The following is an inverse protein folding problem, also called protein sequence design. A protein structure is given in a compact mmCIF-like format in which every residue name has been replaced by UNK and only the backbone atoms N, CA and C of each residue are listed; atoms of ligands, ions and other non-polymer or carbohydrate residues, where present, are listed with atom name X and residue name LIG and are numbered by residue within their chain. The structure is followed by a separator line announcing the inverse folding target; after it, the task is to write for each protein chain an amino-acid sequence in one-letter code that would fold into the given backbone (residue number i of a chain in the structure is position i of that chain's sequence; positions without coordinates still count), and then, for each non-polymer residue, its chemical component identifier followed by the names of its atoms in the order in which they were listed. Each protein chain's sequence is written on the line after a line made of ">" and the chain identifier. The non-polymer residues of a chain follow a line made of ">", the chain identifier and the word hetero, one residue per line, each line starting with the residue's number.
data_IF_534078587821
#
_entry.id   IF_534078587821
#
_cell.length_a   1.000
_cell.length_b   1.000
_cell.length_c   1.000
_cell.angle_alpha   90.00
_cell.angle_beta   90.00
_cell.angle_gamma   90.00
#
_symmetry.space_group_name_H-M   'P 1'
#
loop_
_entity.id
_entity.type
_entity.pdbx_description
1 polymer ?
#
# COMPACT_ATOMS: atom_id res chain seq x y z
N UNK A 1 37.76 -8.02 -8.55
CA UNK A 1 36.90 -6.37 -8.60
C UNK A 1 35.61 -7.42 -8.76
N UNK A 2 34.93 -7.71 -7.71
CA UNK A 2 33.43 -7.61 -7.65
C UNK A 2 32.31 -7.34 -8.80
N UNK A 3 31.69 -7.84 -9.65
CA UNK A 3 30.91 -7.42 -11.04
C UNK A 3 30.32 -6.98 -10.20
N UNK A 4 29.86 -5.30 -10.52
CA UNK A 4 28.33 -4.93 -10.05
C UNK A 4 27.54 -5.20 -10.61
N UNK A 5 26.66 -5.85 -9.40
CA UNK A 5 24.93 -6.56 -10.33
C UNK A 5 24.14 -5.72 -11.07
N UNK A 6 24.17 -5.71 -12.34
CA UNK A 6 23.46 -4.69 -13.53
C UNK A 6 21.70 -4.48 -12.94
N UNK A 7 21.22 -5.88 -12.98
CA UNK A 7 19.74 -6.10 -12.50
C UNK A 7 19.42 -6.25 -11.19
N UNK A 8 19.15 -5.60 -10.54
CA UNK A 8 18.34 -5.27 -9.23
C UNK A 8 17.11 -5.48 -8.39
N UNK A 9 16.72 -6.07 -7.98
CA UNK A 9 15.18 -7.10 -8.07
C UNK A 9 14.28 -5.81 -6.89
N UNK A 10 13.66 -5.57 -6.76
CA UNK A 10 12.92 -4.46 -5.88
C UNK A 10 11.90 -5.25 -4.90
N UNK A 11 11.58 -6.73 -6.18
CA UNK A 11 10.50 -7.63 -5.70
C UNK A 11 11.29 -8.51 -5.42
N UNK A 12 11.31 -9.30 -4.38
CA UNK A 12 12.30 -10.89 -4.33
C UNK A 12 12.38 -12.04 -4.88
N UNK A 13 12.97 -12.49 -6.25
CA UNK A 13 13.04 -13.27 -7.14
C UNK A 13 12.16 -14.50 -6.67
N UNK A 14 12.16 -15.28 -5.26
CA UNK A 14 11.40 -16.37 -4.94
C UNK A 14 9.92 -15.57 -4.71
N UNK A 15 9.33 -14.08 -4.42
CA UNK A 15 8.64 -14.19 -4.41
C UNK A 15 7.42 -13.90 -5.97
N UNK A 16 8.44 -13.44 -6.82
CA UNK A 16 8.07 -13.81 -8.59
C UNK A 16 7.37 -14.93 -9.01
N UNK A 17 8.86 -15.97 -8.66
CA UNK A 17 8.59 -17.51 -9.08
C UNK A 17 7.04 -17.57 -8.83
N UNK A 18 6.37 -17.36 -7.24
CA UNK A 18 4.82 -18.37 -6.80
C UNK A 18 4.08 -16.87 -7.68
N UNK A 19 4.28 -16.15 -8.92
CA UNK A 19 3.17 -15.80 -9.89
C UNK A 19 3.38 -15.91 -10.97
N UNK A 20 4.43 -16.78 -11.89
CA UNK A 20 5.00 -17.05 -12.71
C UNK A 20 4.65 -18.20 -12.98
N UNK A 21 4.14 -18.60 -14.45
CA UNK A 21 3.40 -19.96 -14.84
C UNK A 21 4.19 -21.21 -14.91
N UNK A 22 4.16 -22.08 -15.56
CA UNK A 22 4.88 -23.07 -15.40
C UNK A 22 6.11 -23.26 -16.06
N UNK A 23 6.23 -22.17 -16.89
CA UNK A 23 7.58 -22.11 -18.05
C UNK A 23 8.65 -20.73 -17.32
N UNK A 24 8.50 -20.39 -16.00
CA UNK A 24 8.67 -19.35 -15.35
C UNK A 24 8.22 -18.30 -16.03
N UNK A 25 7.49 -17.45 -16.66
CA UNK A 25 7.48 -16.69 -17.50
C UNK A 25 5.94 -15.95 -16.33
N UNK A 26 5.94 -14.54 -16.78
CA UNK A 26 4.95 -13.44 -16.20
C UNK A 26 4.28 -12.92 -17.15
N UNK A 27 3.13 -12.59 -17.07
CA UNK A 27 2.77 -11.02 -17.86
C UNK A 27 2.93 -9.89 -16.78
N UNK A 28 3.52 -8.69 -17.70
CA UNK A 28 3.86 -8.11 -16.74
C UNK A 28 3.87 -6.16 -17.51
N UNK A 29 2.74 -5.35 -17.08
CA UNK A 29 1.99 -4.55 -17.07
C UNK A 29 3.31 -2.83 -17.05
N UNK A 30 3.61 -2.08 -18.12
CA UNK A 30 4.18 -1.40 -17.61
C UNK A 30 2.98 -0.07 -17.73
N UNK A 31 2.70 0.14 -16.33
CA UNK A 31 1.63 1.55 -16.32
C UNK A 31 1.43 2.49 -16.79
N UNK A 32 2.84 3.33 -17.30
CA UNK A 32 2.91 4.66 -17.67
C UNK A 32 2.70 4.62 -19.17
N UNK A 33 2.88 3.43 -20.03
CA UNK A 33 1.66 3.08 -21.26
C UNK A 33 0.89 2.37 -21.78
N UNK A 34 0.37 1.26 -20.51
CA UNK A 34 -0.53 0.68 -20.19
C UNK A 34 -0.03 -1.00 -21.68
N UNK A 35 1.18 -0.70 -20.93
CA UNK A 35 1.86 -1.83 -22.64
C UNK A 35 2.11 -3.22 -21.36
N UNK A 36 1.34 -4.14 -22.05
CA UNK A 36 1.35 -5.66 -21.47
C UNK A 36 2.00 -6.18 -22.39
N UNK A 37 3.16 -7.30 -21.80
CA UNK A 37 3.94 -8.12 -22.48
C UNK A 37 4.25 -9.19 -21.38
N UNK A 38 4.87 -10.32 -22.04
CA UNK A 38 5.25 -11.53 -21.55
C UNK A 38 7.16 -11.46 -21.18
N UNK A 39 7.23 -11.43 -19.84
CA UNK A 39 8.97 -11.54 -19.63
C UNK A 39 9.09 -12.76 -18.67
N UNK A 40 10.70 -12.99 -18.50
CA UNK A 40 11.21 -13.88 -17.57
C UNK A 40 10.80 -13.58 -16.08
N UNK A 41 10.39 -14.04 -15.02
CA UNK A 41 9.92 -13.39 -13.56
C UNK A 41 11.44 -13.01 -12.93
N UNK A 42 12.61 -13.58 -13.55
CA UNK A 42 14.10 -13.09 -13.52
C UNK A 42 14.22 -11.67 -14.17
N UNK A 43 13.70 -11.27 -14.96
CA UNK A 43 13.86 -10.04 -15.13
C UNK A 43 12.84 -8.77 -15.44
N UNK A 44 11.55 -9.30 -14.19
CA UNK A 44 10.38 -9.01 -13.82
C UNK A 44 11.05 -7.77 -12.59
N UNK A 45 9.95 -7.18 -12.00
CA UNK A 45 9.67 -6.02 -10.78
C UNK A 45 11.45 -6.05 -10.28
N UNK A 46 12.21 -4.87 -11.51
CA UNK A 46 13.80 -4.87 -11.20
C UNK A 46 14.15 -3.65 -12.03
N UNK A 47 15.24 -3.09 -11.58
CA UNK A 47 15.61 -1.91 -12.24
C UNK A 47 17.70 -1.81 -12.25
N UNK A 48 17.79 -0.95 -13.37
CA UNK A 48 19.62 -1.23 -13.32
C UNK A 48 20.07 -0.46 -11.91
N UNK A 49 20.76 -1.12 -11.25
CA UNK A 49 21.37 -0.40 -9.87
C UNK A 49 20.68 0.32 -8.69
N UNK A 50 19.56 -0.23 -8.88
CA UNK A 50 18.57 0.44 -8.00
C UNK A 50 19.01 0.35 -6.67
N UNK A 51 19.57 -0.43 -6.09
CA UNK A 51 20.54 0.13 -4.36
C UNK A 51 21.64 0.56 -4.21
N UNK A 52 22.22 0.97 -5.54
CA UNK A 52 23.74 1.56 -5.62
C UNK A 52 23.63 3.01 -5.15
N UNK A 53 24.55 3.20 -4.46
CA UNK A 53 24.76 4.31 -3.90
C UNK A 53 26.69 4.78 -3.62
N UNK A 54 27.13 6.28 -3.75
CA UNK A 54 28.35 6.52 -3.55
C UNK A 54 29.03 6.51 -2.08
N UNK A 55 27.78 6.45 -0.93
CA UNK A 55 28.64 5.93 -0.09
C UNK A 55 28.61 4.75 0.34
N UNK A 56 28.20 3.92 -0.04
CA UNK A 56 28.05 2.47 -0.18
C UNK A 56 28.97 1.22 -0.54
N UNK A 57 29.56 0.36 0.01
CA UNK A 57 30.52 -0.82 -1.09
C UNK A 57 29.52 -1.18 -2.00
N UNK A 58 30.18 -1.47 -3.64
CA UNK A 58 29.04 -1.94 -4.52
C UNK A 58 28.92 -3.38 -4.35
N UNK A 59 27.40 -3.29 -4.77
CA UNK A 59 26.71 -4.59 -4.03
C UNK A 59 26.15 -4.48 -2.75
N UNK A 60 26.52 -3.57 -2.26
CA UNK A 60 26.23 -3.96 -0.40
C UNK A 60 24.66 -4.03 0.03
N UNK A 61 23.78 -3.66 -0.91
CA UNK A 61 22.43 -3.72 -0.20
C UNK A 61 21.63 -4.78 -1.26
N UNK A 62 22.34 -5.02 -2.09
CA UNK A 62 21.90 -6.49 -2.98
C UNK A 62 22.23 -8.08 -2.28
N UNK A 63 23.64 -7.61 -1.56
CA UNK A 63 24.21 -9.15 -1.00
C UNK A 63 23.51 -9.13 0.39
N UNK A 64 22.71 -8.05 1.47
CA UNK A 64 22.17 -7.76 2.81
C UNK A 64 20.79 -8.46 2.05
N UNK A 65 19.97 -8.13 1.32
CA UNK A 65 18.64 -8.84 0.76
C UNK A 65 18.31 -9.95 0.60
N UNK A 66 19.91 -10.27 -0.36
CA UNK A 66 19.83 -12.13 -0.79
C UNK A 66 20.07 -12.60 0.57
N UNK A 67 20.53 -12.33 1.57
CA UNK A 67 21.02 -13.04 2.98
C UNK A 67 19.56 -13.15 3.68
N UNK A 68 18.42 -11.86 3.89
CA UNK A 68 17.38 -11.88 4.03
C UNK A 68 16.38 -13.19 2.67
N UNK A 69 16.20 -12.90 1.99
CA UNK A 69 15.54 -13.09 1.41
C UNK A 69 15.80 -15.15 1.00
N UNK A 70 17.14 -15.38 1.39
CA UNK A 70 17.84 -17.04 1.48
C UNK A 70 17.10 -17.54 2.70
N UNK A 71 17.00 -16.96 3.91
CA UNK A 71 15.67 -17.86 4.78
C UNK A 71 14.51 -17.47 5.22
N UNK A 72 13.92 -16.39 3.99
CA UNK A 72 12.67 -15.97 3.94
C UNK A 72 11.65 -16.80 3.48
N UNK A 73 12.69 -16.92 2.28
CA UNK A 73 11.87 -17.36 0.90
C UNK A 73 11.15 -19.49 1.38
N UNK A 74 12.28 -20.27 2.33
CA UNK A 74 12.02 -21.55 2.71
C UNK A 74 10.63 -21.45 3.63
N UNK A 75 10.52 -20.09 4.62
CA UNK A 75 9.19 -19.59 5.33
C UNK A 75 7.99 -19.63 4.35
N UNK A 76 8.33 -18.84 3.53
CA UNK A 76 7.20 -18.76 2.54
C UNK A 76 6.70 -20.22 1.60
N UNK A 77 6.93 -20.83 1.30
CA UNK A 77 7.03 -22.19 0.85
C UNK A 77 5.95 -23.00 1.93
N UNK A 78 6.55 -22.75 3.14
CA UNK A 78 6.16 -23.39 4.10
C UNK A 78 3.90 -23.05 4.62
N UNK A 79 4.63 -21.76 4.49
CA UNK A 79 3.26 -21.36 4.50
C UNK A 79 2.24 -21.74 3.12
N UNK A 80 2.52 -21.44 2.08
CA UNK A 80 2.66 -22.22 0.94
C UNK A 80 1.80 -23.40 1.38
N UNK A 81 2.80 -24.30 1.11
CA UNK A 81 2.48 -26.10 1.31
C UNK A 81 1.04 -26.07 2.60
N UNK A 82 1.13 -25.43 3.47
CA UNK A 82 -0.14 -25.42 4.73
C UNK A 82 -1.36 -24.92 4.48
N UNK A 83 -1.40 -24.14 3.08
CA UNK A 83 -2.68 -23.85 2.70
C UNK A 83 -2.95 -24.38 1.26
N UNK A 84 -1.96 -25.24 0.94
CA UNK A 84 -2.10 -25.93 -0.29
C UNK A 84 -2.54 -27.43 0.06
N UNK A 85 -2.71 -27.66 1.49
CA UNK A 85 -2.60 -29.05 2.10
C UNK A 85 -4.25 -29.48 2.64
N UNK A 86 -5.08 -28.09 2.44
CA UNK A 86 -6.25 -27.57 3.29
C UNK A 86 -6.63 -28.66 4.43
N UNK A 87 -5.54 -28.79 5.41
CA UNK A 87 -5.70 -29.58 6.92
C UNK A 87 -5.21 -29.10 7.92
N UNK A 88 -4.25 -27.73 7.52
CA UNK A 88 -3.50 -27.21 8.60
C UNK A 88 -5.05 -26.25 9.40
N UNK A 89 -4.59 -25.97 10.43
CA UNK A 89 -5.64 -24.81 10.71
C UNK A 89 -4.93 -23.32 10.70
N UNK A 90 -5.81 -22.57 10.46
CA UNK A 90 -5.50 -20.93 10.21
C UNK A 90 -4.53 -20.65 11.14
N UNK A 91 -4.64 -21.06 12.05
CA UNK A 91 -4.40 -20.28 13.61
C UNK A 91 -2.48 -21.03 13.46
N UNK A 92 -2.25 -21.97 12.67
CA UNK A 92 -0.40 -22.41 12.67
C UNK A 92 -0.18 -21.90 11.08
N UNK A 93 -1.19 -21.49 10.00
CA UNK A 93 -0.69 -20.17 9.24
C UNK A 93 -0.35 -18.83 9.90
N UNK A 94 -0.82 -18.96 10.91
CA UNK A 94 -0.97 -17.00 11.26
C UNK A 94 0.29 -17.28 12.45
N UNK A 95 0.64 -17.95 13.13
CA UNK A 95 2.09 -17.84 13.58
C UNK A 95 3.06 -17.91 13.33
N UNK A 96 3.02 -18.69 11.83
CA UNK A 96 4.08 -18.91 10.72
C UNK A 96 4.42 -17.11 9.86
N UNK A 97 3.17 -16.75 10.06
CA UNK A 97 2.84 -15.36 9.33
C UNK A 97 3.64 -14.01 10.17
N UNK A 98 3.01 -14.18 11.57
CA UNK A 98 3.30 -13.36 12.27
C UNK A 98 4.93 -13.20 12.73
N UNK A 99 5.83 -14.63 13.32
CA UNK A 99 6.82 -14.45 12.88
C UNK A 99 7.74 -13.67 12.17
N UNK A 100 7.37 -13.54 11.09
CA UNK A 100 8.00 -13.03 9.82
C UNK A 100 7.37 -12.07 8.95
N UNK A 101 6.83 -11.29 10.44
CA UNK A 101 6.11 -9.77 10.38
C UNK A 101 7.06 -9.13 9.89
N UNK A 102 7.99 -8.60 10.39
CA UNK A 102 9.42 -7.57 10.39
C UNK A 102 9.93 -8.19 8.86
N UNK A 103 10.27 -9.31 8.51
CA UNK A 103 10.48 -9.36 7.36
C UNK A 103 9.59 -8.90 5.81
N UNK A 104 8.22 -9.12 6.19
CA UNK A 104 6.95 -8.66 5.11
C UNK A 104 7.52 -6.93 5.13
N UNK A 105 7.56 -6.35 6.38
CA UNK A 105 7.93 -4.52 6.18
C UNK A 105 9.14 -4.18 5.66
N UNK A 106 10.27 -5.29 5.48
CA UNK A 106 11.29 -4.95 5.20
C UNK A 106 11.36 -4.81 3.81
N UNK A 107 10.53 -6.05 3.26
CA UNK A 107 10.21 -6.25 1.71
C UNK A 107 9.28 -4.82 0.79
N UNK A 108 8.16 -4.64 1.95
CA UNK A 108 7.56 -3.48 1.79
C UNK A 108 8.35 -2.26 1.51
N UNK A 109 8.96 -1.74 2.38
CA UNK A 109 9.85 -0.52 2.47
C UNK A 109 10.59 -0.65 1.26
N UNK A 110 11.37 -1.20 0.54
CA UNK A 110 12.41 -1.59 -0.44
C UNK A 110 11.42 -1.82 -1.66
N UNK A 111 10.15 -1.80 -1.41
CA UNK A 111 9.99 -2.14 -2.75
C UNK A 111 9.25 -0.72 -3.77
N UNK A 112 9.44 -1.34 -5.17
CA UNK A 112 9.60 -0.42 -6.45
C UNK A 112 8.49 0.95 -6.17
N UNK A 113 7.45 0.28 -5.40
CA UNK A 113 6.85 1.61 -5.11
C UNK A 113 7.25 2.61 -4.70
N UNK A 114 7.33 2.24 -3.31
CA UNK A 114 8.28 3.01 -2.27
C UNK A 114 9.36 3.72 -2.63
N UNK A 115 10.13 3.18 -3.23
CA UNK A 115 11.62 3.58 -3.97
C UNK A 115 11.40 4.80 -4.76
N UNK A 116 10.12 4.49 -5.46
CA UNK A 116 9.95 5.58 -6.25
C UNK A 116 8.71 6.64 -5.82
N UNK A 117 8.47 6.46 -4.07
CA UNK A 117 8.09 7.30 -3.82
C UNK A 117 9.06 8.61 -2.43
N UNK A 118 10.11 7.73 -2.01
CA UNK A 118 11.06 8.40 -1.52
C UNK A 118 12.04 9.43 -2.60
N UNK A 119 12.72 9.12 -4.17
CA UNK A 119 12.62 9.43 -4.92
C UNK A 119 12.26 10.96 -5.49
N UNK A 120 10.72 11.28 -4.71
CA UNK A 120 9.54 12.58 -5.55
C UNK A 120 9.84 13.83 -4.49
N UNK A 121 9.75 14.41 -6.12
CA UNK A 121 10.33 15.90 -5.94
C UNK A 121 11.86 16.18 -5.60
N UNK A 122 12.53 15.79 -6.46
CA UNK A 122 13.91 16.27 -7.05
C UNK A 122 15.29 16.32 -6.17
N UNK A 123 15.56 14.72 -5.47
CA UNK A 123 16.56 14.78 -5.22
C UNK A 123 17.38 13.65 -6.08
N UNK A 124 18.56 13.18 -5.54
CA UNK A 124 19.19 12.48 -6.94
C UNK A 124 18.48 10.93 -6.71
N UNK A 125 18.82 10.35 -7.83
CA UNK A 125 18.05 8.91 -8.05
C UNK A 125 18.56 7.99 -6.52
N UNK A 126 19.89 8.36 -5.57
CA UNK A 126 20.31 7.70 -4.56
C UNK A 126 20.13 7.91 -2.81
N UNK A 127 19.09 9.08 -3.09
CA UNK A 127 18.59 9.71 -1.79
C UNK A 127 17.28 8.97 -1.75
N UNK A 128 16.85 8.16 -2.45
CA UNK A 128 15.96 6.93 -1.86
C UNK A 128 16.58 5.77 -1.12
N UNK A 129 17.89 5.71 -0.76
CA UNK A 129 18.15 4.75 0.03
C UNK A 129 18.57 5.04 1.02
N UNK A 130 19.08 5.63 1.48
CA UNK A 130 19.51 6.84 3.04
C UNK A 130 17.36 6.90 3.58
N UNK A 131 16.43 7.21 2.94
CA UNK A 131 15.38 7.20 3.41
C UNK A 131 14.84 5.85 3.73
N UNK A 132 15.21 4.50 2.71
CA UNK A 132 14.19 3.49 3.16
C UNK A 132 15.08 2.84 4.02
N UNK A 133 16.59 3.07 4.44
CA UNK A 133 17.64 2.18 5.50
C UNK A 133 17.09 3.27 6.99
N UNK A 134 16.74 4.08 6.95
CA UNK A 134 16.00 4.74 7.83
C UNK A 134 14.95 3.94 8.29
N UNK A 135 14.15 3.52 7.61
CA UNK A 135 12.70 2.45 8.33
C UNK A 135 13.29 1.32 8.26
N UNK A 136 14.26 0.42 7.65
CA UNK A 136 14.31 -0.63 7.74
C UNK A 136 16.16 -1.19 8.59
N UNK A 137 16.73 -0.13 8.79
CA UNK A 137 17.49 -0.79 10.05
C UNK A 137 17.25 -0.18 11.25
N UNK A 138 16.07 0.67 11.68
CA UNK A 138 15.82 0.93 12.88
C UNK A 138 15.05 -0.69 13.22
N UNK A 139 15.47 -1.32 13.71
CA UNK A 139 14.47 -2.69 14.39
C UNK A 139 13.58 -2.68 15.13
N UNK A 140 13.68 -1.45 16.43
CA UNK A 140 12.88 -1.28 17.19
C UNK A 140 11.41 -1.02 16.88
N UNK A 141 11.54 0.04 15.93
CA UNK A 141 10.18 0.70 15.19
C UNK A 141 9.92 -0.49 14.34
N UNK A 142 10.60 -1.35 13.12
CA UNK A 142 9.89 -2.61 12.99
C UNK A 142 9.01 -3.59 13.70
N UNK A 143 9.74 -3.62 14.50
CA UNK A 143 9.17 -4.23 15.82
C UNK A 143 7.85 -4.06 16.31
N UNK A 144 8.02 -2.54 16.95
CA UNK A 144 6.57 -2.43 17.47
C UNK A 144 5.92 -1.96 16.71
N UNK A 145 5.79 -1.49 15.02
CA UNK A 145 4.72 -1.47 13.52
C UNK A 145 4.13 -2.67 13.39
N UNK A 146 5.06 -4.22 13.44
CA UNK A 146 4.83 -5.53 13.81
C UNK A 146 3.80 -5.50 14.74
N UNK A 147 3.86 -5.27 16.12
CA UNK A 147 3.34 -5.57 17.20
C UNK A 147 1.71 -4.59 16.97
N UNK A 148 1.55 -3.55 16.69
CA UNK A 148 0.43 -3.00 16.39
C UNK A 148 -0.35 -3.33 14.99
N UNK A 149 0.38 -3.78 14.06
CA UNK A 149 -0.42 -4.59 12.72
C UNK A 149 -1.11 -5.58 13.65
N UNK A 150 -0.33 -6.46 14.05
CA UNK A 150 -0.96 -8.39 15.31
C UNK A 150 -1.35 -7.83 15.60
N UNK A 151 -1.69 -7.00 16.64
CA UNK A 151 -2.37 -6.42 17.86
C UNK A 151 -3.81 -5.91 17.64
N UNK A 152 -3.86 -4.78 16.69
CA UNK A 152 -4.95 -4.17 16.36
C UNK A 152 -5.91 -4.95 14.99
N UNK A 153 -5.08 -5.05 13.87
CA UNK A 153 -5.71 -5.88 12.55
C UNK A 153 -6.07 -7.39 12.28
N UNK A 154 -7.66 -7.51 12.29
CA UNK A 154 -7.67 -8.56 12.06
C UNK A 154 -6.95 -9.66 10.83
N UNK A 155 -6.62 -10.84 11.11
CA UNK A 155 -5.48 -11.48 10.12
C UNK A 155 -7.09 -12.31 9.21
N UNK A 156 -6.83 -12.58 8.28
CA UNK A 156 -7.58 -13.67 7.37
C UNK A 156 -6.43 -14.09 5.76
N UNK A 157 -6.67 -14.88 5.21
CA UNK A 157 -6.23 -15.50 4.05
C UNK A 157 -7.30 -15.48 2.75
N UNK A 158 -6.71 -14.68 2.04
CA UNK A 158 -7.56 -14.69 0.58
C UNK A 158 -7.10 -15.66 -0.51
N UNK A 159 -8.37 -16.92 -1.11
CA UNK A 159 -7.55 -17.47 -2.16
C UNK A 159 -8.36 -17.14 -3.23
N UNK A 160 -7.74 -17.40 -4.33
CA UNK A 160 -8.29 -17.67 -5.66
C UNK A 160 -8.08 -19.14 -6.26
N UNK A 161 -9.08 -19.96 -6.60
CA UNK A 161 -9.15 -21.11 -7.28
C UNK A 161 -8.57 -21.11 -8.67
N UNK A 162 -8.22 -20.20 -9.62
CA UNK A 162 -7.66 -19.92 -11.21
C UNK A 162 -5.99 -18.77 -10.99
N UNK A 163 -5.68 -18.77 -9.80
CA UNK A 163 -4.56 -18.23 -9.80
C UNK A 163 -4.92 -16.71 -9.98
N UNK A 164 -5.75 -16.18 -10.06
CA UNK A 164 -5.51 -14.90 -10.51
C UNK A 164 -5.36 -13.30 -9.68
N UNK A 165 -4.67 -13.50 -8.50
CA UNK A 165 -4.01 -12.68 -8.00
C UNK A 165 -3.15 -11.79 -8.77
N UNK A 166 -3.29 -10.80 -9.15
CA UNK A 166 -1.91 -9.76 -9.11
C UNK A 166 -0.47 -9.07 -8.65
N UNK A 167 0.34 -9.09 -8.87
CA UNK A 167 1.55 -8.54 -7.62
C UNK A 167 2.24 -7.29 -8.21
N UNK A 168 1.59 -5.97 -7.15
CA UNK A 168 2.12 -5.11 -7.78
C UNK A 168 3.78 -4.61 -7.07
N UNK A 169 4.18 -3.38 -8.05
CA UNK A 169 5.73 -3.13 -7.75
C UNK A 169 6.02 -2.58 -6.45
N UNK A 170 4.70 -2.26 -5.32
CA UNK A 170 4.73 -2.33 -4.20
C UNK A 170 4.53 -3.87 -3.40
N UNK A 171 4.74 -3.87 -2.60
CA UNK A 171 5.29 -5.71 -2.05
C UNK A 171 3.90 -5.67 -1.33
N UNK A 172 3.90 -5.03 -0.49
CA UNK A 172 2.44 -4.86 0.35
C UNK A 172 1.89 -4.01 0.15
N UNK A 173 0.67 -4.32 -0.58
CA UNK A 173 -0.24 -3.13 -1.11
C UNK A 173 -1.43 -2.74 0.16
N UNK A 174 -1.68 -1.71 0.57
CA UNK A 174 -2.47 -0.78 1.34
C UNK A 174 -3.50 -0.27 0.66
N UNK A 175 -4.99 -0.56 1.42
CA UNK A 175 -5.61 0.72 0.94
C UNK A 175 -6.58 1.33 2.37
N UNK A 176 -7.20 2.82 1.89
CA UNK A 176 -8.38 3.26 3.30
C UNK A 176 -9.70 2.76 2.90
N UNK A 177 -10.02 1.99 4.63
CA UNK A 177 -11.58 2.04 4.38
C UNK A 177 -12.52 2.72 4.53
N UNK A 178 -11.59 4.08 4.67
CA UNK A 178 -12.34 4.95 5.11
C UNK A 178 -11.46 6.29 4.87
N UNK A 179 -11.90 7.60 4.37
CA UNK A 179 -11.57 8.59 4.75
C UNK A 179 -11.81 9.30 6.11
N UNK A 180 -10.21 9.10 6.47
CA UNK A 180 -9.92 10.34 7.91
C UNK A 180 -9.65 11.56 7.68
N UNK A 181 -9.36 11.83 6.76
CA UNK A 181 -8.50 13.54 6.75
C UNK A 181 -7.96 13.83 5.75
N UNK A 182 -7.67 14.97 5.60
CA UNK A 182 -6.03 15.28 4.88
C UNK A 182 -5.34 15.77 5.89
N UNK A 183 -4.25 14.67 6.18
CA UNK A 183 -3.08 15.05 6.97
C UNK A 183 -1.73 15.53 5.87
N UNK A 184 -0.82 16.54 6.77
CA UNK A 184 0.24 16.81 6.35
C UNK A 184 1.39 16.14 5.69
N UNK A 185 1.57 15.02 6.69
CA UNK A 185 2.47 14.21 6.76
C UNK A 185 2.06 12.33 7.05
N UNK A 186 0.92 12.16 6.39
CA UNK A 186 0.16 10.73 6.17
C UNK A 186 -1.19 10.79 5.11
N UNK A 187 -1.00 9.83 4.69
CA UNK A 187 -2.31 9.22 3.30
C UNK A 187 -3.06 8.45 4.64
N UNK A 188 -4.36 8.42 4.01
CA UNK A 188 -5.20 7.41 4.49
C UNK A 188 -4.96 5.99 4.81
N UNK A 189 -4.24 5.53 4.09
CA UNK A 189 -3.69 4.02 4.13
C UNK A 189 -2.14 3.60 4.88
N UNK A 190 -1.68 4.29 5.70
CA UNK A 190 -0.59 4.34 6.09
C UNK A 190 -1.14 3.15 7.05
N UNK A 191 0.30 2.65 7.40
CA UNK A 191 0.20 1.35 8.76
C UNK A 191 0.43 2.01 10.02
N UNK A 192 -0.86 0.76 10.78
CA UNK A 192 -1.10 1.22 11.80
C UNK A 192 -2.29 2.47 12.57
N UNK A 193 -2.45 2.99 11.30
CA UNK A 193 -3.76 3.57 11.45
C UNK A 193 -5.30 2.76 11.33
N UNK A 194 -6.19 3.33 11.76
CA UNK A 194 -7.91 2.20 11.50
C UNK A 194 -8.17 2.37 10.15
N UNK A 195 -9.57 1.55 10.14
CA UNK A 195 -9.70 1.45 8.48
C UNK A 195 -8.73 1.38 7.95
N UNK A 196 -8.32 0.29 7.70
CA UNK A 196 -6.96 -0.22 7.20
C UNK A 196 -7.19 -1.52 6.48
N UNK A 197 -6.89 -1.86 5.03
CA UNK A 197 -6.67 -2.94 4.44
C UNK A 197 -5.17 -2.97 4.02
N UNK A 198 -4.27 -4.25 4.52
CA UNK A 198 -3.08 -4.65 4.10
C UNK A 198 -3.04 -6.01 3.38
N UNK A 199 -2.42 -6.08 2.33
CA UNK A 199 -2.74 -7.42 1.23
C UNK A 199 -0.88 -7.26 1.30
N UNK A 200 -0.32 -8.40 1.85
CA UNK A 200 0.49 -9.39 1.72
C UNK A 200 0.53 -10.31 0.59
N UNK A 201 1.37 -10.38 -0.51
CA UNK A 201 1.30 -11.65 -1.51
C UNK A 201 2.27 -12.83 -1.07
N UNK A 202 1.45 -13.83 -1.23
CA UNK A 202 2.47 -15.46 -1.21
C UNK A 202 2.44 -15.62 -2.68
N UNK A 203 1.51 -16.16 -3.57
CA UNK A 203 1.64 -16.07 -4.77
C UNK A 203 0.10 -15.43 -5.75
N UNK A 204 0.04 -16.00 -6.98
CA UNK A 204 -1.36 -15.87 -7.62
C UNK A 204 -2.26 -15.96 -7.49
N UNK A 205 -2.31 -17.32 -6.35
CA UNK A 205 -3.28 -18.06 -5.75
C UNK A 205 -3.79 -17.74 -4.37
N UNK A 206 -2.43 -17.09 -3.11
CA UNK A 206 -3.02 -16.59 -2.23
C UNK A 206 -2.51 -15.11 -1.54
N UNK A 207 -3.07 -14.91 -0.93
CA UNK A 207 -2.71 -12.99 -0.10
C UNK A 207 -3.11 -13.07 1.44
N UNK A 208 -2.16 -12.77 2.14
CA UNK A 208 -2.77 -12.34 3.37
C UNK A 208 -3.42 -11.16 3.64
N UNK A 209 -4.13 -11.40 4.58
CA UNK A 209 -4.73 -9.73 4.83
C UNK A 209 -4.93 -9.50 6.29
N UNK A 210 -4.17 -8.07 6.33
CA UNK A 210 -4.58 -7.82 7.87
C UNK A 210 -5.81 -6.29 7.56
N UNK A 211 -6.19 -6.23 8.57
CA UNK A 211 -7.72 -5.05 8.56
C UNK A 211 -8.25 -5.01 9.73
N UNK A 212 -8.40 -3.86 9.67
CA UNK A 212 -9.05 -2.91 10.67
C UNK A 212 -10.42 -1.93 9.97
N UNK A 213 -11.40 -2.18 10.59
CA UNK A 213 -12.65 -0.83 10.46
C UNK A 213 -13.36 -2.06 9.71
N UNK A 214 -14.01 -1.24 8.53
CA UNK A 214 -15.11 -1.11 7.48
C UNK A 214 -14.46 -2.22 6.69
N UNK A 215 -14.54 -3.54 7.44
CA UNK A 215 -13.90 -4.56 6.71
C UNK A 215 -15.07 -5.28 5.42
N UNK A 216 -14.43 -5.37 4.43
CA UNK A 216 -15.07 -5.93 2.93
C UNK A 216 -15.94 -7.58 3.50
N UNK A 217 -17.42 -7.73 3.12
CA UNK A 217 -18.06 -9.09 3.47
C UNK A 217 -17.65 -9.91 3.15
N UNK A 218 -16.97 -9.98 2.31
CA UNK A 218 -16.08 -11.32 1.74
C UNK A 218 -15.14 -11.91 2.44
N UNK A 219 -14.49 -11.07 3.18
CA UNK A 219 -13.69 -11.70 4.01
C UNK A 219 -13.87 -11.65 5.71
N UNK A 220 -14.08 -12.99 5.86
CA UNK A 220 -14.26 -13.45 7.17
C UNK A 220 -12.62 -13.65 7.87
N UNK A 221 -12.51 -12.58 9.12
CA UNK A 221 -11.44 -13.10 10.06
C UNK A 221 -10.86 -14.36 10.39
N UNK A 222 -10.27 -14.52 10.28
CA UNK A 222 -9.26 -15.80 10.81
C UNK A 222 -9.74 -16.98 10.19
N UNK A 223 -10.24 -16.84 8.64
CA UNK A 223 -10.48 -18.17 7.83
C UNK A 223 -9.55 -17.70 6.76
N UNK A 224 -9.91 -18.78 5.78
CA UNK A 224 -9.22 -18.51 4.22
C UNK A 224 -10.71 -18.70 3.59
N UNK A 225 -10.49 -17.10 2.73
CA UNK A 225 -11.63 -17.12 2.29
C UNK A 225 -11.76 -17.30 0.32
N UNK A 226 -12.37 -17.98 0.13
CA UNK A 226 -12.10 -18.37 -1.07
C UNK A 226 -12.87 -17.05 -1.71
N UNK A 227 -12.56 -16.48 -2.36
CA UNK A 227 -13.28 -15.13 -3.63
C UNK A 227 -13.49 -15.77 -5.02
N UNK A 228 -14.77 -15.08 -5.29
CA UNK A 228 -15.17 -14.98 -6.64
C UNK A 228 -14.74 -14.35 -7.76
N UNK A 229 -14.94 -14.36 -8.73
CA UNK A 229 -14.17 -13.70 -9.66
C UNK A 229 -14.66 -11.85 -9.99
N UNK A 230 -15.59 -11.83 -8.96
CA UNK A 230 -15.94 -10.10 -9.11
C UNK A 230 -14.74 -9.74 -7.82
N UNK A 231 -14.84 -10.31 -6.85
CA UNK A 231 -14.11 -10.11 -5.71
C UNK A 231 -12.87 -9.40 -5.83
N UNK A 232 -12.43 -10.91 -6.59
CA UNK A 232 -11.13 -11.19 -7.20
C UNK A 232 -10.66 -9.11 -7.78
N UNK A 233 -11.61 -9.00 -8.97
CA UNK A 233 -11.10 -7.79 -9.22
C UNK A 233 -11.09 -6.54 -8.63
N UNK A 234 -11.87 -6.61 -7.23
CA UNK A 234 -12.24 -5.85 -6.27
C UNK A 234 -10.73 -5.82 -5.50
N UNK A 235 -10.03 -6.26 -5.05
CA UNK A 235 -8.53 -7.06 -5.13
C UNK A 235 -7.90 -6.58 -5.72
N UNK A 236 -7.64 -6.86 -7.31
CA UNK A 236 -6.83 -6.24 -8.20
C UNK A 236 -6.97 -5.36 -8.61
N UNK A 237 -8.09 -4.56 -8.51
CA UNK A 237 -8.12 -2.77 -8.79
C UNK A 237 -7.77 -2.21 -7.72
N UNK A 238 -7.84 -2.99 -5.94
CA UNK A 238 -6.38 -1.90 -4.91
C UNK A 238 -5.05 -2.53 -5.51
N UNK A 239 -4.83 -4.12 -5.63
CA UNK A 239 -3.48 -3.92 -5.82
C UNK A 239 -3.14 -3.00 -7.09
N UNK A 240 -3.32 -3.20 -7.83
CA UNK A 240 -2.73 -2.32 -9.35
C UNK A 240 -2.99 -0.91 -8.65
N UNK A 241 -3.50 -0.07 -8.66
CA UNK A 241 -3.75 1.22 -7.27
C UNK A 241 -2.75 1.43 -7.11
N UNK A 242 -2.33 0.45 -6.14
CA UNK A 242 -0.70 0.32 -5.66
C UNK A 242 0.86 0.68 -6.30
N UNK A 243 0.33 0.42 -7.87
CA UNK A 243 1.66 0.53 -8.16
C UNK A 243 2.07 1.85 -8.66
N UNK A 244 3.47 1.82 -9.06
CA UNK A 244 3.62 3.41 -10.10
C UNK A 244 4.63 2.67 -11.35
N UNK A 245 5.31 1.98 -10.92
CA UNK A 245 5.68 1.39 -12.64
C UNK A 245 5.44 0.47 -12.90
N UNK A 246 5.29 -0.74 -12.55
CA UNK A 246 4.77 -2.29 -12.81
C UNK A 246 4.27 -2.76 -12.00
N UNK A 247 3.45 -3.89 -13.26
CA UNK A 247 2.66 -4.56 -11.80
C UNK A 247 2.39 -5.98 -13.07
N UNK A 248 1.81 -7.20 -12.39
CA UNK A 248 2.68 -8.54 -13.02
C UNK A 248 1.32 -9.79 -12.24
N UNK A 249 1.01 -10.26 -13.42
CA UNK A 249 -0.09 -11.34 -13.45
C UNK A 249 0.65 -12.91 -14.14
N UNK A 250 0.36 -14.06 -13.54
CA UNK A 250 0.46 -15.24 -14.19
C UNK A 250 -0.25 -15.14 -15.41
N UNK A 251 -1.65 -14.73 -15.80
CA UNK A 251 -2.23 -14.79 -16.84
C UNK A 251 -2.87 -12.84 -17.54
N UNK A 252 -2.93 -12.74 -18.96
CA UNK A 252 -3.03 -11.83 -19.57
C UNK A 252 -3.94 -11.32 -19.35
N UNK A 253 -5.09 -11.69 -18.96
CA UNK A 253 -6.45 -11.52 -18.76
C UNK A 253 -6.47 -10.70 -17.45
N UNK A 254 -6.19 -11.37 -16.72
CA UNK A 254 -6.44 -10.61 -15.33
C UNK A 254 -5.43 -9.16 -15.37
N UNK A 255 -4.58 -8.60 -16.09
CA UNK A 255 -3.99 -7.33 -16.01
C UNK A 255 -4.94 -6.40 -16.93
N UNK A 256 -5.65 -7.19 -17.98
CA UNK A 256 -6.55 -6.60 -18.87
C UNK A 256 -7.82 -6.14 -18.39
N UNK A 257 -7.87 -7.12 -17.18
CA UNK A 257 -9.42 -6.41 -16.46
C UNK A 257 -8.96 -5.32 -15.76
N UNK A 258 -7.96 -5.31 -14.69
CA UNK A 258 -7.94 -4.55 -14.49
C UNK A 258 -6.96 -3.39 -14.06
N UNK A 259 -6.22 -2.83 -15.61
CA UNK A 259 -5.75 -1.90 -16.02
C UNK A 259 -6.83 -0.59 -16.39
N UNK A 260 -7.94 -0.88 -16.66
CA UNK A 260 -9.43 -0.07 -16.79
C UNK A 260 -9.58 0.63 -15.47
N UNK A 261 -8.96 0.07 -14.46
CA UNK A 261 -9.37 0.28 -12.69
C UNK A 261 -8.50 1.47 -12.48
N UNK A 262 -6.97 1.14 -13.20
CA UNK A 262 -5.95 2.29 -12.88
C UNK A 262 -6.26 3.65 -13.28
N UNK A 263 -5.50 4.13 -11.88
CA UNK A 263 -5.55 5.94 -11.83
C UNK A 263 -3.98 6.09 -11.82
N UNK A 264 -3.43 6.83 -12.69
CA UNK A 264 -2.20 7.43 -12.13
C UNK A 264 -2.38 8.82 -11.55
N UNK A 265 -1.54 8.42 -10.57
CA UNK A 265 -1.36 9.83 -9.37
C UNK A 265 -0.26 9.89 -9.05
N UNK A 266 0.66 10.58 -8.87
CA UNK A 266 2.20 11.00 -8.45
C UNK A 266 1.90 10.82 -7.23
N UNK A 267 2.96 10.68 -5.99
CA UNK A 267 2.92 11.23 -4.88
C UNK A 267 2.62 12.74 -4.71
N UNK A 268 2.01 13.34 -3.53
CA UNK A 268 1.62 14.33 -3.56
C UNK A 268 2.41 15.35 -1.59
N UNK A 269 3.12 16.51 -2.17
CA UNK A 269 3.47 17.25 -1.13
C UNK A 269 2.27 18.31 -0.47
N UNK A 270 2.57 17.85 0.76
CA UNK A 270 1.59 18.98 1.77
C UNK A 270 2.78 19.98 2.06
N UNK A 271 1.99 21.04 2.13
CA UNK A 271 2.39 22.44 2.30
C UNK A 271 2.28 22.97 3.37
N UNK A 272 2.19 23.48 4.38
CA UNK A 272 1.75 24.51 5.40
C UNK A 272 2.63 25.70 5.80
N UNK A 273 1.33 26.59 5.60
CA UNK A 273 2.19 28.35 6.30
C UNK A 273 1.58 28.06 7.74
N UNK A 274 2.23 28.68 8.68
CA UNK A 274 2.16 29.14 9.96
C UNK A 274 2.21 30.66 10.01
N UNK A 275 1.04 31.34 10.87
CA UNK A 275 1.46 32.84 10.88
C UNK A 275 2.21 33.02 11.64
N UNK A 276 2.96 32.70 11.94
CA UNK A 276 4.14 32.27 12.92
C UNK A 276 5.95 32.62 11.44
N UNK A 277 5.29 32.81 10.31
CA UNK A 277 6.14 32.61 8.71
C UNK A 277 6.63 31.28 8.82
N UNK A 278 6.62 30.19 9.79
CA UNK A 278 7.45 28.79 10.05
C UNK A 278 6.75 28.22 8.49
N UNK A 279 7.28 27.08 7.70
CA UNK A 279 7.41 26.69 6.54
C UNK A 279 7.31 25.08 7.02
N UNK A 280 6.58 24.47 6.88
CA UNK A 280 6.49 22.99 6.44
C UNK A 280 6.40 22.29 5.74
N UNK A 281 6.75 21.28 5.26
CA UNK A 281 6.14 20.48 4.21
C UNK A 281 6.51 18.80 4.58
N UNK A 282 5.54 17.89 3.76
CA UNK A 282 5.73 16.80 4.47
C UNK A 282 5.26 15.68 2.71
N UNK A 283 5.95 14.97 2.32
CA UNK A 283 5.91 13.81 1.76
C UNK A 283 4.79 12.72 1.95
N UNK A 284 3.62 12.64 1.24
CA UNK A 284 2.38 11.52 1.33
C UNK A 284 2.44 11.11 0.09
N UNK A 285 2.30 9.56 0.55
CA UNK A 285 1.89 8.41 -0.27
C UNK A 285 0.93 8.81 -1.41
N UNK A 286 0.81 8.02 -2.58
CA UNK A 286 -0.80 8.41 -3.58
C UNK A 286 -1.63 7.60 -2.66
N UNK A 287 -2.71 8.47 -2.52
CA UNK A 287 -4.21 7.53 -1.83
C UNK A 287 -4.66 6.37 -2.57
N UNK A 288 -5.54 5.49 -2.06
CA UNK A 288 -5.91 4.06 -2.41
C UNK A 288 -6.31 3.86 -1.37
N UNK A 289 -8.39 4.15 -2.12
CA UNK A 289 -9.46 3.62 -1.23
C UNK A 289 -9.93 2.61 -1.59
N UNK A 290 -10.29 1.17 -1.18
CA UNK A 290 -11.35 0.15 -1.26
C UNK A 290 -12.26 0.28 -1.82
N UNK A 291 -13.18 1.58 -1.18
CA UNK A 291 -14.68 1.73 -1.85
C UNK A 291 -15.10 2.60 -2.57
N UNK A 292 -15.70 2.51 -3.39
CA UNK A 292 -16.08 3.91 -4.97
C UNK A 292 -16.46 4.85 -3.60
N UNK A 293 -17.53 4.66 -2.79
CA UNK A 293 -18.14 5.47 -1.97
C UNK A 293 -17.20 6.64 -1.17
N UNK A 294 -15.62 6.30 -1.31
CA UNK A 294 -14.36 6.70 -0.22
C UNK A 294 -13.81 7.66 -1.22
N UNK A 295 -13.08 7.00 -2.38
CA UNK A 295 -13.21 7.52 -3.70
C UNK A 295 -13.94 9.25 -4.15
N UNK A 296 -15.02 8.85 -4.42
CA UNK A 296 -16.06 9.78 -4.41
C UNK A 296 -16.08 10.84 -3.81
N UNK A 297 -15.89 10.66 -2.42
CA UNK A 297 -15.71 11.32 -1.37
C UNK A 297 -14.48 12.33 -0.92
N UNK A 298 -13.28 11.74 -1.35
CA UNK A 298 -11.89 11.75 -1.64
C UNK A 298 -11.94 13.22 -2.30
N UNK A 299 -12.36 12.60 -3.88
CA UNK A 299 -12.52 13.36 -4.58
C UNK A 299 -13.52 14.70 -4.31
N UNK A 300 -14.70 14.61 -3.83
CA UNK A 300 -15.44 15.78 -3.09
C UNK A 300 -14.62 16.55 -2.07
N UNK A 301 -13.99 16.35 -1.35
CA UNK A 301 -13.05 16.53 -0.22
C UNK A 301 -12.31 17.51 -1.25
N UNK A 302 -11.17 16.82 -1.58
CA UNK A 302 -10.31 17.76 -2.36
C UNK A 302 -10.44 19.23 -3.08
N UNK A 303 -11.55 18.59 -4.30
CA UNK A 303 -12.16 20.14 -4.63
C UNK A 303 -12.89 20.75 -3.87
N UNK A 304 -12.78 21.08 -2.86
CA UNK A 304 -13.63 21.80 -1.91
C UNK A 304 -14.78 21.65 -2.14
N UNK A 305 -15.44 20.86 -3.02
CA UNK A 305 -17.13 21.37 -3.15
C UNK A 305 -17.93 20.96 -2.30
N UNK A 306 -17.33 21.07 -1.10
CA UNK A 306 -18.19 20.72 0.13
C UNK A 306 -18.39 22.08 0.63
N UNK A 307 -17.40 23.04 0.64
CA UNK A 307 -17.44 24.61 0.81
C UNK A 307 -18.75 25.17 0.07
N UNK A 308 -18.77 25.00 -1.06
CA UNK A 308 -19.86 25.47 -2.06
C UNK A 308 -21.14 25.40 -1.49
N UNK A 309 -21.74 24.35 -1.11
CA UNK A 309 -23.05 24.46 -0.31
C UNK A 309 -22.97 24.38 0.88
N UNK A 310 -21.93 25.04 2.04
CA UNK A 310 -22.12 25.40 3.46
C UNK A 310 -23.68 25.90 3.81
N UNK A 311 -24.08 27.03 3.25
CA UNK A 311 -25.36 27.54 3.32
C UNK A 311 -26.44 27.45 2.47
N UNK A 312 -26.23 25.70 1.56
CA UNK A 312 -27.89 25.69 1.06
C UNK A 312 -28.48 24.88 1.89
N UNK A 313 -29.93 25.12 1.89
CA UNK A 313 -30.89 24.59 2.66
C UNK A 313 -31.38 23.37 2.18
N UNK A 314 -32.10 22.10 2.88
CA UNK A 314 -32.32 20.52 2.07
C UNK A 314 -33.33 21.01 0.67
N UNK A 315 -34.23 21.56 0.61
CA UNK A 315 -34.98 21.97 -0.57
C UNK A 315 -34.40 22.83 -1.47
N UNK A 316 -33.70 23.60 -1.14
CA UNK A 316 -32.86 24.49 -2.19
C UNK A 316 -31.88 23.66 -3.80
N UNK A 317 -31.95 24.20 -4.53
CA UNK A 317 -31.02 24.44 -5.62
C UNK A 317 -30.07 23.52 -5.65
N UNK A 318 -29.49 22.75 -5.70
CA UNK A 318 -27.28 22.10 -5.48
C UNK A 318 -27.07 22.65 -6.32
N UNK A 319 -25.81 23.65 -5.25
CA UNK A 319 -25.03 24.75 -6.53
C UNK A 319 -23.86 24.12 -7.32
N UNK A 320 -23.79 22.42 -7.34
CA UNK A 320 -22.95 21.89 -8.04
C UNK A 320 -23.82 21.97 -9.52
N UNK A 321 -24.47 22.37 -9.92
CA UNK A 321 -25.16 22.55 -11.01
C UNK A 321 -25.86 21.49 -11.66
N UNK A 322 -26.35 20.57 -10.58
CA UNK A 322 -27.11 19.18 -11.12
C UNK A 322 -28.57 19.37 -11.39
N UNK A 323 -29.07 20.77 -11.75
CA UNK A 323 -30.22 21.01 -11.64
C UNK A 323 -31.39 20.21 -10.59
N UNK A 324 -30.69 18.89 -9.73
CA UNK A 324 -31.26 18.56 -8.34
C UNK A 324 -31.55 19.63 -7.22
N UNK A 325 -32.24 19.41 -6.17
CA UNK A 325 -32.58 19.58 -5.46
C UNK A 325 -31.44 18.96 -4.21
N UNK A 326 -30.69 20.14 -3.36
CA UNK A 326 -29.25 19.56 -2.38
C UNK A 326 -29.44 18.51 -1.20
N UNK A 327 -30.54 18.14 -0.70
CA UNK A 327 -31.16 16.43 -0.39
C UNK A 327 -30.96 15.29 -1.60
N UNK A 328 -30.88 15.61 -2.75
CA UNK A 328 -31.13 14.63 -3.64
C UNK A 328 -30.04 14.35 -4.19
N UNK A 329 -29.10 15.80 -3.93
CA UNK A 329 -27.76 15.59 -4.32
C UNK A 329 -26.23 15.61 -3.91
N UNK A 330 -26.37 16.45 -3.33
CA UNK A 330 -24.79 16.81 -2.76
C UNK A 330 -24.91 16.72 -1.34
N UNK A 331 -25.85 16.64 -0.46
CA UNK A 331 -26.01 16.89 1.05
C UNK A 331 -25.08 15.77 1.95
N UNK A 332 -25.55 14.36 1.24
CA UNK A 332 -24.63 13.52 2.19
C UNK A 332 -23.04 13.53 2.29
N UNK A 333 -22.93 14.15 1.27
CA UNK A 333 -21.13 14.21 0.85
C UNK A 333 -20.82 15.27 1.30
N UNK A 334 -21.57 16.14 1.80
CA UNK A 334 -20.57 17.43 2.11
C UNK A 334 -21.23 17.36 3.61
N UNK A 335 -22.17 16.67 4.16
CA UNK A 335 -22.56 16.65 5.73
C UNK A 335 -21.43 15.76 5.78
N UNK A 336 -20.90 14.53 5.19
CA UNK A 336 -19.73 13.67 5.73
C UNK A 336 -18.81 14.32 5.91
N UNK A 337 -18.18 15.32 4.74
CA UNK A 337 -16.69 16.11 4.52
C UNK A 337 -16.99 17.02 6.29
N UNK A 338 -17.95 17.86 6.18
CA UNK A 338 -17.73 18.28 7.29
C UNK A 338 -17.40 17.96 8.65
N UNK A 339 -18.34 16.44 9.26
CA UNK A 339 -17.74 15.76 10.12
C UNK A 339 -16.48 15.91 9.84
N UNK A 340 -15.30 15.41 9.18
CA UNK A 340 -14.09 14.91 8.73
C UNK A 340 -13.42 15.78 8.95
N UNK A 341 -13.65 17.21 8.33
CA UNK A 341 -13.28 18.46 8.87
C UNK A 341 -13.16 18.85 10.21
N UNK A 342 -14.40 18.90 11.05
CA UNK A 342 -14.70 19.18 11.94
C UNK A 342 -14.05 18.09 13.01
N UNK A 343 -14.12 17.35 13.13
CA UNK A 343 -13.15 15.87 13.62
C UNK A 343 -11.04 16.34 13.54
N UNK A 344 -11.28 17.18 12.55
CA UNK A 344 -9.71 17.09 12.32
C UNK A 344 -9.53 18.45 12.94
N UNK A 345 -10.50 19.11 13.78
CA UNK A 345 -10.06 20.30 14.60
C UNK A 345 -10.33 20.06 16.06
N UNK A 346 -11.04 19.05 16.19
CA UNK A 346 -11.02 18.43 17.53
C UNK A 346 -9.91 18.12 18.20
N UNK A 347 -9.33 18.30 19.21
CA UNK A 347 -8.38 18.39 20.51
C UNK A 347 -8.22 17.31 20.72
N UNK A 348 -7.63 16.06 21.15
CA UNK A 348 -7.46 14.61 20.94
C UNK A 348 -8.19 13.75 20.40
N UNK A 349 -9.16 14.21 19.73
CA UNK A 349 -10.30 13.17 18.92
C UNK A 349 -9.66 12.50 17.70
N UNK A 350 -8.84 13.50 16.82
CA UNK A 350 -8.33 12.97 15.46
C UNK A 350 -6.65 11.86 15.62
N UNK A 351 -6.47 11.31 17.10
CA UNK A 351 -5.38 11.03 17.61
C UNK A 351 -6.61 9.17 17.34
N UNK A 352 -7.61 9.17 18.61
CA UNK A 352 -8.48 8.55 18.43
C UNK A 352 -9.00 8.09 17.01
N UNK A 353 -9.72 8.81 16.38
CA UNK A 353 -10.04 8.64 14.97
C UNK A 353 -8.89 7.87 14.07
N UNK A 354 -7.87 8.08 14.19
CA UNK A 354 -6.53 8.26 13.24
C UNK A 354 -5.65 6.58 13.29
N UNK A 355 -5.20 6.34 14.89
CA UNK A 355 -4.47 4.84 15.53
C UNK A 355 -5.75 4.70 16.97
N UNK A 356 -5.17 3.24 17.18
CA UNK A 356 -4.95 3.13 18.49
C UNK A 356 -3.94 3.91 19.27
N UNK A 357 -4.46 4.59 20.53
CA UNK A 357 -3.17 5.27 21.22
C UNK A 357 -1.93 4.86 21.79
N UNK A 358 -2.29 3.37 21.80
CA UNK A 358 -0.88 2.62 21.95
C UNK A 358 -0.19 2.04 20.44
N UNK A 359 -0.67 2.62 19.57
CA UNK A 359 -0.06 2.25 17.91
C UNK A 359 0.89 2.87 17.65
N UNK A 360 1.90 2.11 16.97
CA UNK A 360 3.38 2.68 16.13
C UNK A 360 2.43 3.43 14.84
N UNK A 361 2.22 3.76 14.31
CA UNK A 361 1.86 4.91 12.83
C UNK A 361 3.25 4.25 11.91
N UNK A 362 3.22 3.92 10.83
CA UNK A 362 4.25 4.08 10.26
C UNK A 362 4.65 5.24 9.94
N UNK A 363 5.91 5.46 9.85
CA UNK A 363 6.82 6.65 9.96
C UNK A 363 6.64 7.66 8.69
N UNK A 364 6.48 9.03 8.30
CA UNK A 364 6.48 9.96 6.69
C UNK A 364 7.75 9.04 6.03
N UNK A 365 6.93 9.54 5.21
CA UNK A 365 7.97 9.58 4.02
C UNK A 365 9.24 9.68 3.92
N UNK A 366 9.44 10.99 4.36
CA UNK A 366 10.57 12.07 4.34
C UNK A 366 10.76 12.09 5.45
N UNK A 367 10.25 11.75 6.81
CA UNK A 367 10.76 11.52 8.40
C UNK A 367 12.57 10.93 8.02
N UNK A 368 13.01 11.69 8.67
CA UNK A 368 14.50 11.40 9.43
C UNK A 368 14.77 11.49 10.65
N UNK A 369 15.08 10.48 11.83
CA UNK A 369 15.29 10.74 13.22
C UNK A 369 16.45 11.28 13.55
N UNK A 370 17.92 11.02 12.62
CA UNK A 370 19.09 11.32 12.64
C UNK A 370 18.90 13.06 12.31
N UNK A 371 18.04 13.98 12.18
CA UNK A 371 18.33 15.40 12.03
C UNK A 371 17.27 15.92 12.85
N UNK A 372 16.50 15.31 13.55
CA UNK A 372 16.15 15.70 14.45
C UNK A 372 16.65 16.73 16.51
N UNK A 373 17.68 16.45 16.46
CA UNK A 373 19.01 16.46 17.27
C UNK A 373 19.99 17.35 17.39
N UNK A 374 19.41 18.19 16.16
CA UNK A 374 20.30 19.83 16.24
C UNK A 374 20.28 21.23 16.04
#
# INVERSE_FOLDING_TARGET
>A
MSTVTKNQHYIPQSMLTNFANNKGRVYEVLLKNQNIYETSYRQSMSEKFTYEHPLLEGNYLENMFGKIESYFAPAMRQIITLLDSNIAPIEEVRELVEKYMSEFLVFYYRSGALLNEFAFGGFSKEDKIPLMLEKIRDSSYLKKLSETILKYYNFAIIKSENDEFLLSDQYVSTAALSIKGQYTNASNRQLGLKDILMLIPLSSKYYIVYMNGQIPNFIEPNQVNILSNEEIREINKTIINNSYIKCIGQSRKQLEESIGGFKFESPSRSVAFYNSGIKTAALNKKEVFFYEKDIEQWQFFRELRHTKNVDTKRNDPCKCQSGKKFKNCCQDKTKRNYSIVNNMYKKEHFNEIKAHPNATIEKALDEYSFLSDH
#
